data_IF_770570418402
#
_entry.id   IF_770570418402
#
_cell.length_a   1.000
_cell.length_b   1.000
_cell.length_c   1.000
_cell.angle_alpha   90.00
_cell.angle_beta   90.00
_cell.angle_gamma   90.00
#
_symmetry.space_group_name_H-M   'P 1'
#
loop_
_entity.id
_entity.type
_entity.pdbx_description
1 polymer ?
#
# COMPACT_ATOMS: atom_id res chain seq x y z
N UNK A 1 -5.36 -6.37 6.19
CA UNK A 1 -5.88 -6.42 4.53
C UNK A 1 -5.17 -7.32 3.79
N UNK A 2 -5.94 -8.10 3.09
CA UNK A 2 -5.06 -8.46 2.12
C UNK A 2 -5.70 -8.34 0.51
N UNK A 3 -4.79 -8.07 0.03
CA UNK A 3 -5.28 -7.74 -1.95
C UNK A 3 -4.26 -8.90 -2.94
N UNK A 4 -4.81 -8.38 -4.10
CA UNK A 4 -3.71 -9.01 -5.08
C UNK A 4 -3.08 -8.00 -5.65
N UNK A 5 -1.47 -8.34 -6.35
CA UNK A 5 -1.31 -6.97 -7.19
C UNK A 5 -1.77 -6.31 -8.05
N UNK A 6 -1.80 -4.83 -8.84
CA UNK A 6 -2.51 -4.57 -9.23
C UNK A 6 -3.77 -3.34 -8.73
N UNK A 7 -4.37 -3.84 -7.82
CA UNK A 7 -5.68 -3.45 -7.17
C UNK A 7 -5.30 -2.39 -6.21
N UNK A 8 -6.26 -1.42 -5.72
CA UNK A 8 -6.03 -0.65 -4.82
C UNK A 8 -6.74 -1.51 -3.42
N UNK A 9 -5.81 -0.81 -2.31
CA UNK A 9 -5.96 -1.09 -1.18
C UNK A 9 -6.35 -0.07 -0.56
N UNK A 10 -7.48 0.06 0.59
CA UNK A 10 -7.95 0.90 1.07
C UNK A 10 -7.76 0.59 2.80
N UNK A 11 -6.49 1.62 3.20
CA UNK A 11 -6.23 1.76 4.55
C UNK A 11 -6.88 2.43 5.66
N UNK A 12 -8.08 1.63 6.42
CA UNK A 12 -8.72 2.69 7.43
C UNK A 12 -8.42 3.09 8.31
N UNK A 13 -8.74 4.50 9.00
CA UNK A 13 -8.40 5.43 9.79
C UNK A 13 -9.47 6.06 10.09
N UNK A 14 -9.90 6.18 11.50
CA UNK A 14 -10.77 7.07 11.85
C UNK A 14 -10.77 7.76 13.21
N UNK A 15 -10.93 9.03 13.55
CA UNK A 15 -11.00 9.93 14.36
C UNK A 15 -12.01 9.59 15.45
N UNK A 16 -12.19 11.01 15.89
CA UNK A 16 -13.63 11.54 16.48
C UNK A 16 -14.49 11.84 15.26
N UNK A 17 -15.78 12.10 15.13
CA UNK A 17 -16.27 12.70 14.29
C UNK A 17 -16.88 14.45 15.05
N UNK A 18 -16.50 15.04 16.20
CA UNK A 18 -17.25 15.57 16.95
C UNK A 18 -15.68 17.01 16.55
N UNK A 19 -14.70 16.29 16.32
CA UNK A 19 -13.19 16.86 16.05
C UNK A 19 -13.04 17.25 15.16
N UNK A 20 -12.32 18.35 15.18
CA UNK A 20 -10.99 18.51 13.21
C UNK A 20 -10.51 18.25 13.97
N UNK A 21 -10.31 17.39 12.46
CA UNK A 21 -8.38 17.04 12.16
C UNK A 21 -7.83 18.27 12.18
N UNK A 22 -6.63 18.52 12.76
CA UNK A 22 -5.66 18.97 11.78
C UNK A 22 -4.26 18.79 11.60
N UNK A 23 -4.05 16.97 11.75
CA UNK A 23 -3.08 16.31 11.29
C UNK A 23 -3.72 14.88 11.14
N UNK A 24 -2.96 14.59 9.89
CA UNK A 24 -2.73 13.14 9.41
C UNK A 24 -1.63 13.06 8.98
N UNK A 25 -0.94 11.68 10.11
CA UNK A 25 -0.06 10.75 9.49
C UNK A 25 0.04 9.33 8.62
N UNK A 26 0.53 9.22 7.62
CA UNK A 26 0.72 7.65 7.63
C UNK A 26 2.10 7.66 7.38
N UNK A 27 2.24 6.34 8.43
CA UNK A 27 3.80 5.85 7.69
C UNK A 27 4.29 4.25 7.90
N UNK A 28 4.78 3.55 7.32
CA UNK A 28 5.44 2.82 7.11
C UNK A 28 6.56 2.53 7.78
N UNK A 29 6.82 1.76 9.10
CA UNK A 29 7.80 2.15 10.31
C UNK A 29 8.81 1.27 9.36
N UNK A 30 9.12 0.49 8.54
CA UNK A 30 9.96 0.10 7.82
C UNK A 30 10.48 0.80 6.63
N UNK A 31 10.24 2.07 6.52
CA UNK A 31 11.10 2.90 5.74
C UNK A 31 11.44 3.74 6.37
N UNK A 32 11.96 5.15 5.73
CA UNK A 32 12.74 5.91 6.45
C UNK A 32 12.26 7.13 7.31
N UNK A 33 12.60 7.39 8.23
CA UNK A 33 12.20 7.54 9.52
C UNK A 33 11.03 9.25 9.48
N UNK A 34 11.74 9.85 8.16
CA UNK A 34 11.38 10.70 8.05
C UNK A 34 10.37 11.39 6.85
N UNK A 35 9.88 9.73 6.12
CA UNK A 35 9.31 9.83 4.84
C UNK A 35 7.59 9.16 5.37
N UNK A 36 7.25 9.93 4.62
CA UNK A 36 5.29 9.10 5.05
C UNK A 36 5.06 8.47 4.29
N UNK A 37 3.86 8.33 3.77
CA UNK A 37 3.12 7.48 2.85
C UNK A 37 2.05 8.33 2.65
N UNK A 38 1.48 9.16 3.55
CA UNK A 38 0.71 10.47 3.29
C UNK A 38 0.76 11.24 4.49
N UNK A 39 0.79 12.68 4.29
CA UNK A 39 0.92 13.36 5.34
C UNK A 39 0.04 14.48 5.20
N UNK A 40 -0.83 15.15 5.94
CA UNK A 40 -1.77 16.38 5.79
C UNK A 40 -1.75 17.08 7.05
N UNK A 41 -1.37 18.62 6.98
CA UNK A 41 -1.60 19.51 7.63
C UNK A 41 -2.76 20.13 7.58
N UNK A 42 -3.50 20.58 8.47
CA UNK A 42 -4.86 21.34 7.88
C UNK A 42 -4.09 23.00 7.20
N UNK A 43 -4.54 23.43 6.37
CA UNK A 43 -5.61 22.89 5.13
C UNK A 43 -5.09 21.92 4.20
N UNK A 44 -3.97 21.44 4.01
CA UNK A 44 -3.29 21.11 2.77
C UNK A 44 -2.56 19.72 2.92
N UNK A 45 -2.67 18.60 2.09
CA UNK A 45 -2.01 17.67 2.20
C UNK A 45 -0.11 17.74 1.11
N UNK A 46 1.07 17.14 2.03
CA UNK A 46 1.95 17.71 1.32
C UNK A 46 2.94 16.20 0.90
N UNK A 47 2.94 16.21 -0.82
CA UNK A 47 3.50 15.65 -1.01
C UNK A 47 4.81 15.63 -1.28
N UNK A 48 5.73 16.45 -1.48
CA UNK A 48 6.95 16.47 -1.22
C UNK A 48 7.25 16.22 0.26
N UNK A 49 7.00 15.88 1.13
CA UNK A 49 7.57 14.63 2.70
C UNK A 49 6.58 13.03 2.05
N UNK A 50 6.07 12.42 1.33
CA UNK A 50 5.59 11.42 0.89
C UNK A 50 7.07 10.28 0.35
N UNK A 51 7.22 9.53 0.87
CA UNK A 51 8.35 8.60 -0.01
C UNK A 51 8.16 8.13 -1.07
N UNK A 52 9.33 8.47 -1.92
CA UNK A 52 8.97 8.23 -3.38
C UNK A 52 8.03 7.28 -3.96
N UNK A 53 8.11 6.12 -3.34
CA UNK A 53 7.18 4.94 -3.74
C UNK A 53 5.70 5.11 -3.86
N UNK A 54 5.55 6.03 -2.88
CA UNK A 54 3.79 6.18 -2.43
C UNK A 54 3.72 7.72 -3.28
N UNK A 55 4.04 8.09 -4.13
CA UNK A 55 3.87 9.64 -4.57
C UNK A 55 3.41 9.35 -6.31
N UNK A 56 2.25 10.24 -5.91
CA UNK A 56 0.55 9.58 -7.38
C UNK A 56 0.27 8.35 -7.06
N UNK A 57 0.29 7.44 -5.51
CA UNK A 57 -0.51 6.33 -5.83
C UNK A 57 -1.24 6.65 -4.43
N UNK A 58 -1.01 7.74 -3.77
CA UNK A 58 -2.24 7.50 -2.16
C UNK A 58 -2.84 8.68 -2.26
N UNK A 59 -4.02 8.19 -2.48
CA UNK A 59 -5.28 9.78 -2.15
C UNK A 59 -5.97 8.96 -1.07
N UNK A 60 -6.57 10.40 0.11
CA UNK A 60 -7.92 10.30 1.05
C UNK A 60 -9.23 9.35 0.11
N UNK A 61 -9.62 8.80 1.14
CA UNK A 61 -10.87 7.98 0.33
C UNK A 61 -12.35 9.11 0.62
N UNK A 62 -11.70 9.87 1.68
CA UNK A 62 -13.13 11.44 1.68
C UNK A 62 -12.10 12.38 1.82
N UNK A 63 -11.99 12.78 0.83
CA UNK A 63 -11.17 14.45 0.67
C UNK A 63 -11.39 15.15 2.04
N UNK A 64 -12.78 15.35 2.09
CA UNK A 64 -12.93 16.13 2.99
C UNK A 64 -13.09 15.89 5.00
N UNK A 65 -12.32 14.54 4.86
CA UNK A 65 -12.16 13.71 5.80
C UNK A 65 -13.19 14.07 6.71
N UNK A 66 -14.83 14.04 6.51
CA UNK A 66 -16.49 13.91 7.13
C UNK A 66 -16.08 12.84 7.76
N UNK A 67 -16.79 13.03 9.74
CA UNK A 67 -16.88 11.87 10.60
C UNK A 67 -15.62 11.56 10.75
N UNK A 68 -14.66 12.18 10.98
CA UNK A 68 -13.45 11.98 10.95
C UNK A 68 -12.39 11.14 10.12
N UNK A 69 -12.54 10.76 9.00
CA UNK A 69 -12.77 9.69 8.50
C UNK A 69 -11.57 10.19 7.61
N UNK A 70 -9.76 9.52 7.86
CA UNK A 70 -8.45 9.58 7.60
C UNK A 70 -8.08 8.94 6.71
N UNK A 71 -9.23 7.63 6.38
CA UNK A 71 -8.98 6.46 5.43
C UNK A 71 -7.84 6.99 4.14
N UNK A 72 -6.85 6.20 3.82
CA UNK A 72 -6.48 6.26 2.33
C UNK A 72 -6.29 5.49 1.43
N UNK A 73 -6.36 5.55 0.02
CA UNK A 73 -6.61 4.56 -0.82
C UNK A 73 -5.06 4.48 -1.61
N UNK A 74 -3.92 3.60 -1.12
CA UNK A 74 -3.26 3.57 -2.13
C UNK A 74 -3.42 2.14 -3.39
N UNK A 75 -3.19 3.23 -4.42
CA UNK A 75 -3.33 2.73 -5.83
C UNK A 75 -2.32 1.71 -6.07
N UNK A 76 -2.68 0.39 -7.06
CA UNK A 76 -1.87 -0.34 -7.67
C UNK A 76 -0.95 -0.69 -7.19
N UNK A 77 -1.14 -1.66 -6.11
CA UNK A 77 -0.28 -2.54 -5.30
C UNK A 77 0.80 -3.16 -5.48
N UNK A 78 1.41 -3.37 -5.11
CA UNK A 78 2.46 -4.70 -5.49
C UNK A 78 3.24 -5.01 -4.10
N UNK A 79 3.45 -6.44 -4.69
CA UNK A 79 4.29 -7.24 -3.54
C UNK A 79 4.89 -6.33 -2.24
N UNK A 80 5.48 -5.38 -2.78
CA UNK A 80 6.46 -4.72 -1.62
C UNK A 80 6.05 -3.84 -1.00
N UNK A 81 4.72 -3.51 -1.44
CA UNK A 81 3.79 -2.69 -0.17
C UNK A 81 3.42 -3.55 0.55
N UNK A 82 3.37 -4.82 0.67
CA UNK A 82 3.67 -5.43 2.29
C UNK A 82 4.16 -4.94 2.97
N UNK A 83 2.96 -4.60 4.34
CA UNK A 83 4.24 -4.56 5.55
C UNK A 83 3.07 -3.61 6.98
N UNK A 84 3.50 -3.71 7.50
CA UNK A 84 2.77 -2.70 8.54
C UNK A 84 2.58 -1.05 8.19
N UNK A 85 1.43 -0.82 8.47
CA UNK A 85 1.12 0.94 8.28
C UNK A 85 0.29 1.28 9.08
N UNK A 86 0.99 2.76 10.27
CA UNK A 86 0.12 3.05 11.10
C UNK A 86 -0.41 4.85 10.99
N UNK A 87 -1.41 5.22 10.79
CA UNK A 87 -1.88 5.84 10.73
C UNK A 87 -2.21 7.01 12.21
N UNK A 88 -1.83 8.05 12.66
CA UNK A 88 -1.97 8.95 13.33
C UNK A 88 -2.89 10.65 12.85
N UNK A 89 -4.02 10.49 13.88
CA UNK A 89 -4.78 11.49 13.93
C UNK A 89 -4.55 12.74 15.12
N UNK A 90 -4.59 13.55 14.66
CA UNK A 90 -4.27 14.90 15.97
C UNK A 90 -5.39 15.62 15.51
N UNK A 91 -6.09 16.05 16.44
CA UNK A 91 -7.41 16.87 16.32
C UNK A 91 -7.36 18.08 17.45
N UNK A 92 -8.09 19.26 16.88
CA UNK A 92 -7.92 20.36 17.60
C UNK A 92 -8.95 20.90 17.82
N UNK A 93 -9.89 21.28 18.94
CA UNK A 93 -10.58 21.92 18.98
C UNK A 93 -10.78 23.02 19.84
N UNK A 94 -11.80 24.01 19.62
CA UNK A 94 -11.80 25.38 20.68
C UNK A 94 -13.08 25.58 21.28
N UNK A 95 -13.71 25.36 21.97
CA UNK A 95 -15.06 24.77 22.28
C UNK A 95 -14.74 25.64 23.74
N UNK A 96 -13.88 25.89 24.35
CA UNK A 96 -14.68 26.83 25.61
C UNK A 96 -13.13 27.52 25.60
N UNK A 97 -12.15 28.14 25.14
CA UNK A 97 -11.08 28.90 25.23
C UNK A 97 -9.71 27.86 25.47
N UNK A 98 -9.78 26.36 25.87
CA UNK A 98 -9.00 25.55 26.27
C UNK A 98 -8.61 24.73 24.86
N UNK A 99 -7.53 24.31 24.37
CA UNK A 99 -7.60 23.60 23.29
C UNK A 99 -7.47 22.06 23.96
N UNK A 100 -8.45 21.64 23.19
CA UNK A 100 -8.59 19.91 23.24
C UNK A 100 -8.31 19.18 22.32
N UNK A 101 -7.22 18.81 22.75
CA UNK A 101 -6.27 17.64 21.56
C UNK A 101 -5.94 16.14 22.21
N UNK A 102 -6.65 15.89 20.64
CA UNK A 102 -6.74 14.32 21.15
C UNK A 102 -6.14 13.78 19.72
N UNK A 103 -5.47 12.65 20.05
CA UNK A 103 -4.68 11.79 19.21
C UNK A 103 -5.75 10.41 19.15
N UNK A 104 -5.28 10.16 18.00
CA UNK A 104 -5.95 8.39 17.08
C UNK A 104 -4.95 8.01 16.53
N UNK A 105 -4.82 6.58 17.02
CA UNK A 105 -3.46 6.17 16.61
C UNK A 105 -4.48 4.23 15.70
N UNK A 106 -3.71 4.19 15.07
CA UNK A 106 -4.26 2.80 13.84
C UNK A 106 -2.99 1.90 13.65
N UNK A 107 -3.44 0.47 13.27
CA UNK A 107 -2.00 -0.02 12.85
C UNK A 107 -2.98 -0.86 12.10
N UNK A 108 -2.53 -1.01 10.64
CA UNK A 108 -2.55 -1.99 9.73
C UNK A 108 -1.74 -3.13 9.03
N UNK A 109 -2.07 -4.30 9.26
CA UNK A 109 -1.26 -5.47 8.12
C UNK A 109 -1.32 -4.96 6.76
N UNK A 110 -0.99 -4.60 5.89
CA UNK A 110 -0.86 -4.90 4.28
C UNK A 110 -0.41 -6.31 3.55
N UNK A 111 -1.51 -7.22 3.21
CA UNK A 111 -0.59 -7.89 2.64
C UNK A 111 -0.35 -8.30 1.03
N UNK A 112 -0.10 -8.18 0.46
CA UNK A 112 -0.38 -8.31 -1.24
C UNK A 112 0.31 -9.56 -1.27
N UNK A 113 -0.32 -10.82 -2.19
CA UNK A 113 -0.40 -12.07 -2.47
C UNK A 113 -0.54 -12.32 -3.79
N UNK A 114 0.33 -13.06 -4.81
CA UNK A 114 -0.52 -13.67 -5.85
C UNK A 114 -1.21 -15.10 -5.49
N UNK A 115 -2.75 -14.90 -5.81
CA UNK A 115 -3.32 -16.48 -5.49
C UNK A 115 -2.61 -17.44 -6.48
N UNK A 116 -1.82 -17.13 -7.60
CA UNK A 116 -0.87 -17.87 -8.61
C UNK A 116 -0.04 -18.44 -8.08
N UNK A 117 0.94 -18.06 -7.40
CA UNK A 117 1.82 -18.85 -6.47
C UNK A 117 0.98 -20.28 -5.74
N UNK A 118 -0.13 -20.13 -5.24
CA UNK A 118 -0.78 -21.11 -4.76
C UNK A 118 -0.84 -22.21 -5.51
N UNK A 119 -1.59 -21.61 -6.88
CA UNK A 119 -2.03 -22.66 -8.18
C UNK A 119 -0.46 -23.43 -8.85
N UNK A 120 0.35 -22.48 -8.48
CA UNK A 120 1.58 -23.02 -9.59
C UNK A 120 2.08 -24.11 -8.52
N UNK A 121 2.78 -23.95 -7.01
CA UNK A 121 2.88 -24.95 -5.96
C UNK A 121 1.97 -26.57 -5.80
N UNK A 122 0.66 -26.03 -6.09
CA UNK A 122 -0.03 -27.11 -6.02
C UNK A 122 -0.42 -27.73 -7.21
N UNK A 123 -0.18 -27.38 -8.27
CA UNK A 123 0.19 -28.17 -9.84
C UNK A 123 0.98 -28.92 -9.62
N UNK A 124 2.37 -28.55 -9.26
CA UNK A 124 3.59 -28.68 -9.37
C UNK A 124 3.19 -30.41 -8.00
N UNK A 125 2.58 -30.22 -7.35
CA UNK A 125 2.41 -31.08 -5.89
C UNK A 125 1.60 -32.14 -6.76
N UNK A 126 0.34 -31.81 -7.86
CA UNK A 126 -0.12 -32.82 -8.36
C UNK A 126 0.59 -33.77 -9.65
N UNK A 127 1.29 -32.93 -10.31
CA UNK A 127 2.53 -34.04 -10.73
C UNK A 127 3.34 -34.99 -10.28
N UNK A 128 3.78 -35.37 -9.07
CA UNK A 128 4.35 -35.92 -8.07
C UNK A 128 3.51 -37.79 -8.33
N UNK A 129 2.55 -37.66 -8.55
CA UNK A 129 1.83 -38.91 -8.56
C UNK A 129 1.14 -39.59 -9.93
N UNK A 130 1.81 -38.90 -11.35
CA UNK A 130 1.72 -39.06 -12.08
C UNK A 130 2.78 -39.41 -13.06
N UNK A 131 3.64 -40.59 -13.19
CA UNK A 131 5.00 -40.93 -13.78
C UNK A 131 4.44 -40.29 -15.13
N UNK A 132 4.95 -38.61 -15.65
CA UNK A 132 5.33 -38.39 -16.89
C UNK A 132 6.57 -38.15 -17.27
N UNK A 133 7.55 -38.59 -18.04
CA UNK A 133 8.87 -38.42 -18.22
C UNK A 133 8.72 -37.61 -19.23
N UNK A 134 9.14 -36.04 -19.32
CA UNK A 134 9.45 -35.46 -20.11
C UNK A 134 10.38 -34.42 -19.87
N UNK A 135 11.53 -34.99 -19.94
CA UNK A 135 13.05 -34.25 -19.85
C UNK A 135 12.87 -32.77 -21.09
N UNK A 136 13.20 -31.77 -21.18
CA UNK A 136 13.91 -30.59 -21.51
C UNK A 136 14.29 -29.49 -20.71
N UNK A 137 15.14 -29.54 -20.08
CA UNK A 137 15.65 -27.87 -19.60
C UNK A 137 15.49 -27.08 -21.29
N UNK A 138 14.84 -25.85 -21.47
CA UNK A 138 14.76 -24.72 -21.90
C UNK A 138 16.30 -23.94 -22.08
N UNK A 139 17.79 -24.68 -22.77
CA UNK A 139 18.47 -23.94 -22.87
C UNK A 139 18.29 -22.54 -23.84
N UNK A 140 18.32 -21.52 -23.45
CA UNK A 140 18.75 -20.68 -24.37
C UNK A 140 19.85 -20.73 -25.37
N UNK A 141 19.58 -20.88 -26.49
CA UNK A 141 20.11 -20.90 -27.63
C UNK A 141 19.73 -19.56 -28.51
N UNK A 142 20.71 -18.45 -28.50
CA UNK A 142 20.89 -17.69 -29.54
C UNK A 142 21.00 -18.15 -31.01
N UNK A 143 19.94 -18.05 -31.27
CA UNK A 143 20.58 -18.41 -32.80
C UNK A 143 20.57 -16.40 -33.41
N UNK A 144 21.58 -16.55 -34.12
CA UNK A 144 22.15 -15.17 -35.11
C UNK A 144 21.48 -15.63 -36.38
N UNK A 145 20.78 -14.55 -36.96
CA UNK A 145 19.97 -14.54 -38.20
C UNK A 145 21.40 -13.04 -39.04
N UNK A 146 22.19 -14.11 -39.42
CA UNK A 146 23.27 -12.85 -40.75
C UNK A 146 21.85 -13.14 -41.80
N UNK A 147 21.17 -11.75 -42.41
CA UNK A 147 20.85 -11.62 -43.11
C UNK A 147 22.04 -10.94 -44.18
N UNK A 148 22.15 -11.61 -45.40
CA UNK A 148 22.87 -10.67 -46.08
C UNK A 148 23.11 -11.90 -47.59
N UNK A 149 22.66 -11.73 -48.71
CA UNK A 149 22.91 -12.07 -49.68
C UNK A 149 22.84 -11.12 -50.51
N UNK A 150 23.72 -11.08 -51.54
CA UNK A 150 24.33 -10.29 -53.01
C UNK A 150 25.04 -8.94 -52.62
#
# INVERSE_FOLDING_TARGET
LTVWPGQNATLECRGSSDLMISVVQWRKPDLKPDSYVFFYRKPHSYENYQHESFKGRVDLREPSMKDGDASVILRNVSISDTGTYECEIITSNTRSGERDVKEFKHSINLTVTDAGEFLFSLACVCVSLITFCCGQSPTVTMHVTRDTWI
#
